data_IF_552916260544
#
_entry.id   IF_552916260544
#
_cell.length_a   1.000
_cell.length_b   1.000
_cell.length_c   1.000
_cell.angle_alpha   90.00
_cell.angle_beta   90.00
_cell.angle_gamma   90.00
#
_symmetry.space_group_name_H-M   'P 1'
#
loop_
_entity.id
_entity.type
_entity.pdbx_description
1 polymer ?
#
# COMPACT_ATOMS: atom_id res chain seq x y z
N UNK A 1 -7.44 -9.13 -8.55
CA UNK A 1 -7.56 -7.52 -8.25
C UNK A 1 -6.62 -6.90 -8.38
N UNK A 2 -5.33 -7.11 -8.67
CA UNK A 2 -3.84 -6.14 -9.28
C UNK A 2 -4.37 -6.52 -10.90
N UNK A 3 -4.77 -7.34 -11.70
CA UNK A 3 -4.95 -7.27 -12.84
C UNK A 3 -5.89 -6.08 -13.43
N UNK A 4 -6.64 -5.62 -12.75
CA UNK A 4 -7.90 -4.70 -13.50
C UNK A 4 -7.17 -3.25 -13.02
N UNK A 5 -5.97 -3.21 -12.15
CA UNK A 5 -5.19 -1.96 -12.35
C UNK A 5 -4.02 -2.23 -13.34
N UNK A 6 -3.22 -3.34 -13.41
CA UNK A 6 -2.68 -3.71 -14.51
C UNK A 6 -3.09 -4.82 -15.53
N UNK A 7 -4.15 -4.33 -16.35
CA UNK A 7 -4.28 -5.29 -17.34
C UNK A 7 -2.58 -5.72 -18.41
N UNK A 8 -2.54 -7.19 -18.39
CA UNK A 8 -1.31 -7.85 -19.30
C UNK A 8 -1.79 -7.43 -20.44
N UNK A 9 -1.17 -5.79 -21.32
CA UNK A 9 -2.19 -5.44 -22.59
C UNK A 9 -1.20 -5.89 -23.25
N UNK A 10 -1.37 -6.94 -24.96
CA UNK A 10 -0.64 -7.43 -25.88
C UNK A 10 -0.33 -6.37 -26.70
N UNK A 11 0.54 -6.44 -27.30
CA UNK A 11 1.61 -5.43 -27.50
C UNK A 11 1.31 -4.35 -29.12
N UNK A 12 -0.61 -4.89 -29.28
CA UNK A 12 -0.99 -4.38 -30.08
C UNK A 12 -2.10 -3.20 -30.07
N UNK A 13 -2.21 -2.93 -28.80
CA UNK A 13 -3.03 -1.93 -28.38
C UNK A 13 -2.72 -0.37 -28.06
N UNK A 14 -3.03 0.80 -29.17
CA UNK A 14 -2.46 1.67 -28.71
C UNK A 14 -3.27 2.26 -27.36
N UNK A 15 -2.52 2.49 -26.74
CA UNK A 15 -3.41 3.06 -24.98
C UNK A 15 -2.90 4.44 -24.38
N UNK A 16 -4.48 5.17 -25.15
CA UNK A 16 -4.38 6.36 -24.71
C UNK A 16 -3.63 6.89 -22.82
N UNK A 17 -2.76 7.15 -22.38
CA UNK A 17 -1.75 7.48 -21.23
C UNK A 17 -3.50 7.30 -20.40
N UNK A 18 -3.50 6.71 -19.60
CA UNK A 18 -4.64 7.23 -18.26
C UNK A 18 -4.26 9.01 -17.80
N UNK A 19 -5.52 9.23 -17.80
CA UNK A 19 -5.50 10.85 -17.07
C UNK A 19 -5.47 10.78 -15.93
N UNK A 20 -4.78 11.88 -14.87
CA UNK A 20 -5.10 11.75 -13.30
C UNK A 20 -6.04 11.42 -12.71
N UNK A 21 -7.54 12.12 -12.96
CA UNK A 21 -8.67 11.41 -12.26
C UNK A 21 -9.00 10.57 -12.51
N UNK A 22 -8.87 9.79 -13.72
CA UNK A 22 -8.91 8.09 -14.06
C UNK A 22 -8.18 7.12 -13.16
N UNK A 23 -6.81 7.36 -13.29
CA UNK A 23 -5.85 7.12 -12.18
C UNK A 23 -6.66 7.14 -10.96
N UNK A 24 -6.79 7.73 -10.39
CA UNK A 24 -7.24 8.55 -9.00
C UNK A 24 -8.79 7.88 -8.68
N UNK A 25 -9.35 7.23 -9.32
CA UNK A 25 -10.70 7.25 -9.34
C UNK A 25 -10.41 5.55 -9.24
N UNK A 26 -9.82 5.17 -9.88
CA UNK A 26 -9.26 4.03 -10.60
C UNK A 26 -8.86 3.00 -8.52
N UNK A 27 -7.64 4.15 -8.28
CA UNK A 27 -7.23 3.65 -7.18
C UNK A 27 -8.52 3.51 -5.81
N UNK A 28 -9.22 4.66 -5.95
CA UNK A 28 -9.82 4.58 -4.88
C UNK A 28 -11.19 4.08 -4.91
N UNK A 29 -11.61 3.20 -6.30
CA UNK A 29 -12.33 2.21 -6.63
C UNK A 29 -11.87 1.06 -5.99
N UNK A 30 -10.42 0.63 -6.24
CA UNK A 30 -10.04 -0.66 -5.74
C UNK A 30 -9.60 -0.63 -4.28
N UNK A 31 -9.64 0.58 -4.07
CA UNK A 31 -9.29 0.76 -2.12
C UNK A 31 -10.53 0.28 -1.49
N UNK A 32 -11.73 0.90 -2.08
CA UNK A 32 -13.00 0.59 -1.96
C UNK A 32 -13.81 -1.04 -1.95
N UNK A 33 -13.42 -1.28 -3.08
CA UNK A 33 -13.34 -3.09 -3.33
C UNK A 33 -12.87 -3.70 -2.34
N UNK A 34 -12.09 -3.54 -1.64
CA UNK A 34 -10.95 -4.53 -0.98
C UNK A 34 -11.91 -3.94 0.60
N UNK A 35 -12.50 -3.03 0.43
CA UNK A 35 -12.78 -2.93 2.22
C UNK A 35 -14.56 -3.74 1.94
N UNK A 36 -14.78 -3.92 0.77
CA UNK A 36 -16.05 -4.59 0.71
C UNK A 36 -16.02 -6.01 0.60
N UNK A 37 -14.63 -6.79 -0.19
CA UNK A 37 -14.30 -8.01 -0.25
C UNK A 37 -14.01 -9.09 1.52
N UNK A 38 -13.80 -7.98 2.36
CA UNK A 38 -13.70 -8.33 3.67
C UNK A 38 -12.01 -8.90 4.03
N UNK A 39 -11.19 -8.12 3.56
CA UNK A 39 -9.85 -8.88 3.53
C UNK A 39 -9.60 -10.59 3.28
N UNK A 40 -10.04 -10.82 2.29
CA UNK A 40 -10.45 -12.23 1.81
C UNK A 40 -9.45 -13.01 1.66
N UNK A 41 -8.47 -14.01 1.75
CA UNK A 41 -6.98 -14.34 1.52
C UNK A 41 -6.18 -14.23 0.40
N UNK A 42 -6.42 -12.85 0.26
CA UNK A 42 -5.66 -12.32 -0.75
C UNK A 42 -4.06 -12.83 -0.83
N UNK A 43 -3.55 -13.49 -1.65
CA UNK A 43 -2.09 -14.15 -1.65
C UNK A 43 -0.59 -12.91 -1.33
N UNK A 44 0.02 -13.23 -0.74
CA UNK A 44 0.78 -12.42 0.03
C UNK A 44 1.79 -11.93 -1.11
N UNK A 45 1.97 -12.59 -2.47
CA UNK A 45 2.53 -12.27 -3.40
C UNK A 45 1.74 -11.04 -4.22
N UNK A 46 0.58 -11.15 -4.39
CA UNK A 46 -0.65 -10.45 -4.62
C UNK A 46 -0.31 -9.01 -4.19
N UNK A 47 -0.22 -8.91 -2.88
CA UNK A 47 0.14 -7.48 -2.09
C UNK A 47 1.40 -6.98 -2.66
N UNK A 48 2.38 -7.53 -3.03
CA UNK A 48 3.77 -7.01 -3.20
C UNK A 48 4.02 -6.17 -4.52
N UNK A 49 2.97 -6.56 -5.14
CA UNK A 49 2.77 -5.96 -7.16
C UNK A 49 2.16 -4.67 -6.55
N UNK A 50 0.94 -5.21 -5.94
CA UNK A 50 -0.01 -3.64 -5.89
C UNK A 50 0.97 -2.37 -4.30
N UNK A 51 1.18 -3.13 -3.70
CA UNK A 51 2.31 -2.06 -2.61
C UNK A 51 3.37 -1.65 -3.65
N UNK A 52 4.16 -1.73 -4.61
CA UNK A 52 5.33 -1.91 -5.11
C UNK A 52 4.70 -0.77 -6.28
N UNK A 53 3.54 -0.93 -7.08
CA UNK A 53 2.62 -0.18 -7.66
C UNK A 53 2.32 1.48 -6.92
N UNK A 54 1.50 1.02 -6.22
CA UNK A 54 0.94 2.62 -5.05
C UNK A 54 2.54 3.03 -4.75
N UNK A 55 3.54 2.69 -4.60
CA UNK A 55 4.66 3.36 -3.72
C UNK A 55 5.23 3.97 -5.32
N UNK A 56 5.02 3.80 -6.61
CA UNK A 56 5.55 4.30 -7.72
C UNK A 56 4.76 5.86 -8.19
N UNK A 57 2.96 5.48 -7.61
CA UNK A 57 2.09 6.25 -8.07
C UNK A 57 2.58 7.77 -6.56
N UNK A 58 3.00 7.71 -5.28
CA UNK A 58 3.14 8.22 -4.83
C UNK A 58 4.54 9.56 -4.80
N UNK A 59 5.52 9.14 -6.09
CA UNK A 59 6.33 9.77 -6.78
C UNK A 59 5.61 10.46 -7.95
N UNK A 60 4.39 10.66 -7.99
CA UNK A 60 4.00 11.00 -8.97
C UNK A 60 3.45 12.93 -8.50
N UNK A 61 3.81 13.62 -9.14
CA UNK A 61 3.52 15.69 -9.34
C UNK A 61 1.95 15.36 -9.14
N UNK A 62 1.18 15.18 -9.55
CA UNK A 62 -0.51 14.84 -9.56
C UNK A 62 -0.53 14.82 -7.96
N UNK A 63 -1.01 15.42 -7.39
CA UNK A 63 -1.71 15.33 -5.42
C UNK A 63 -2.98 14.74 -5.66
N UNK A 64 -3.86 14.12 -6.35
CA UNK A 64 -4.74 13.63 -6.00
C UNK A 64 -4.68 12.12 -6.28
N UNK A 65 -3.41 11.86 -7.44
CA UNK A 65 -2.70 10.52 -7.40
C UNK A 65 -2.25 9.98 -6.31
N UNK A 66 -1.26 10.76 -5.32
CA UNK A 66 -0.61 10.71 -4.37
C UNK A 66 -1.74 10.40 -3.13
N UNK A 67 -2.43 11.36 -2.63
CA UNK A 67 -3.65 10.87 -1.83
C UNK A 67 -4.14 9.68 -1.77
N UNK A 68 -4.63 9.39 -3.05
CA UNK A 68 -5.43 8.17 -3.40
C UNK A 68 -4.64 6.60 -3.25
N UNK A 69 -2.95 7.10 -3.91
CA UNK A 69 -1.84 5.88 -3.60
C UNK A 69 -1.58 5.45 -2.10
N UNK A 70 -2.13 6.77 -1.05
CA UNK A 70 -1.64 6.48 0.01
C UNK A 70 -2.68 5.93 1.10
N UNK A 71 -3.53 6.87 0.41
CA UNK A 71 -4.79 5.87 1.34
C UNK A 71 -4.94 4.46 0.98
N UNK A 72 -4.55 3.91 -0.16
CA UNK A 72 -4.79 2.71 -0.45
C UNK A 72 -3.74 1.76 0.29
N UNK A 73 -2.38 2.40 0.21
CA UNK A 73 -1.11 1.82 0.72
C UNK A 73 -1.24 1.80 2.11
N UNK A 74 -2.24 2.89 3.44
CA UNK A 74 -2.67 2.60 4.96
C UNK A 74 -3.69 1.52 4.46
N UNK A 75 -4.60 1.27 3.68
CA UNK A 75 -5.55 0.35 3.56
C UNK A 75 -5.09 -0.80 3.49
N UNK A 76 -4.40 -1.50 2.86
CA UNK A 76 -3.29 -2.32 2.66
C UNK A 76 -2.24 -2.81 3.80
N UNK A 77 -1.84 -2.23 4.32
CA UNK A 77 -1.33 -2.31 5.59
C UNK A 77 -2.02 -3.03 6.92
N UNK A 78 -3.41 -1.50 6.85
CA UNK A 78 -4.37 -2.04 7.99
C UNK A 78 -4.87 -3.70 7.52
N UNK A 79 -5.15 -4.16 6.15
CA UNK A 79 -5.62 -5.15 5.88
C UNK A 79 -4.47 -6.72 5.91
N UNK A 80 -3.40 -6.05 5.76
CA UNK A 80 -2.67 -7.13 5.44
C UNK A 80 -1.40 -7.67 6.80
N UNK A 81 -1.67 -6.08 8.09
CA UNK A 81 -1.18 -6.37 9.04
C UNK A 81 -1.75 -6.86 10.07
N UNK A 82 -3.46 -7.35 9.80
CA UNK A 82 -3.82 -8.04 11.02
C UNK A 82 -3.34 -9.49 11.57
N UNK A 83 -3.32 -10.31 10.90
CA UNK A 83 -3.06 -12.33 10.87
C UNK A 83 -2.19 -12.52 10.24
N UNK A 84 -2.06 -12.32 8.84
CA UNK A 84 -1.36 -13.71 8.06
C UNK A 84 0.11 -13.85 7.91
N UNK A 85 1.03 -13.15 9.15
CA UNK A 85 2.03 -13.31 8.30
C UNK A 85 3.19 -14.04 9.54
N UNK A 86 2.51 -14.53 10.38
CA UNK A 86 2.61 -14.87 11.78
C UNK A 86 1.95 -16.23 12.92
N UNK A 87 0.93 -16.72 11.96
CA UNK A 87 0.24 -18.11 13.01
C UNK A 87 -0.51 -19.20 12.38
N UNK A 88 0.38 -20.33 13.03
CA UNK A 88 0.12 -21.83 12.19
C UNK A 88 -0.87 -22.32 11.74
N UNK A 89 -0.82 -23.07 10.94
CA UNK A 89 -2.02 -24.41 10.10
C UNK A 89 -0.92 -25.69 10.77
N UNK A 90 -1.08 -25.84 12.10
CA UNK A 90 -0.37 -27.10 11.92
C UNK A 90 -0.56 -28.47 11.80
N UNK A 91 -0.73 -28.48 10.89
CA UNK A 91 -1.52 -29.21 9.47
C UNK A 91 -0.73 -29.82 8.47
N UNK A 92 0.63 -30.95 9.09
CA UNK A 92 1.03 -31.98 8.62
C UNK A 92 1.83 -31.69 7.54
N UNK A 93 3.58 -32.32 7.25
CA UNK A 93 4.11 -33.17 6.67
C UNK A 93 5.06 -32.68 5.18
N UNK A 94 6.33 -32.40 5.39
CA UNK A 94 6.80 -32.69 4.57
C UNK A 94 7.20 -31.34 2.96
N UNK A 95 7.89 -30.46 3.82
CA UNK A 95 8.72 -29.76 2.57
C UNK A 95 9.78 -28.95 2.87
N UNK A 96 10.82 -28.66 3.24
CA UNK A 96 12.34 -28.58 3.69
C UNK A 96 11.98 -27.26 3.50
N UNK A 97 11.52 -26.80 1.50
CA UNK A 97 11.50 -25.59 0.89
C UNK A 97 10.90 -24.48 0.67
N UNK A 98 9.87 -24.41 1.37
CA UNK A 98 8.53 -23.57 1.35
C UNK A 98 8.85 -22.43 2.62
N UNK A 99 9.86 -22.88 3.69
CA UNK A 99 9.33 -21.85 4.87
C UNK A 99 11.00 -20.48 4.71
N UNK A 100 12.01 -21.27 3.49
CA UNK A 100 12.97 -19.75 3.13
C UNK A 100 12.58 -18.93 2.07
N UNK A 101 11.13 -18.96 1.44
CA UNK A 101 10.62 -18.49 0.39
C UNK A 101 10.03 -17.32 1.37
N UNK A 102 9.10 -18.31 2.25
CA UNK A 102 7.90 -17.60 3.01
C UNK A 102 8.62 -16.00 3.97
N UNK A 103 9.74 -16.53 4.62
CA UNK A 103 10.94 -15.46 4.84
C UNK A 103 11.16 -14.35 4.14
N UNK A 104 11.47 -14.69 2.90
CA UNK A 104 11.90 -13.78 1.75
C UNK A 104 11.26 -12.95 1.84
N UNK A 105 9.59 -13.46 1.09
CA UNK A 105 8.55 -12.64 1.21
C UNK A 105 7.93 -11.53 2.09
N UNK A 106 7.99 -12.29 3.00
CA UNK A 106 7.95 -11.43 4.18
C UNK A 106 9.19 -10.12 4.48
N UNK A 107 10.54 -10.42 4.24
CA UNK A 107 11.47 -9.48 4.59
C UNK A 107 11.26 -8.37 3.22
N UNK A 108 10.64 -8.76 1.81
CA UNK A 108 10.46 -8.00 0.49
C UNK A 108 9.53 -7.06 1.39
N UNK A 109 8.22 -7.59 1.64
CA UNK A 109 7.09 -6.48 2.24
C UNK A 109 7.63 -5.88 3.36
N UNK A 110 8.54 -6.14 4.20
CA UNK A 110 8.94 -5.13 4.84
C UNK A 110 9.82 -4.25 4.40
N UNK A 111 10.43 -4.40 3.30
CA UNK A 111 11.61 -3.45 2.72
C UNK A 111 10.44 -2.07 2.05
N UNK A 112 9.36 -2.46 1.57
CA UNK A 112 8.89 -1.73 0.88
C UNK A 112 8.00 -1.23 1.77
N UNK A 113 7.53 -1.44 2.69
CA UNK A 113 6.61 -0.75 4.12
C UNK A 113 8.14 0.51 4.70
N UNK A 114 8.82 0.25 4.88
CA UNK A 114 10.10 0.85 5.15
C UNK A 114 10.39 1.88 4.35
N UNK A 115 10.04 2.08 2.70
CA UNK A 115 10.65 2.51 1.46
C UNK A 115 9.03 3.55 1.28
N UNK A 116 7.74 3.30 1.68
CA UNK A 116 6.53 3.65 1.76
C UNK A 116 6.42 4.66 2.73
N UNK A 117 6.92 4.35 4.35
CA UNK A 117 7.12 5.34 5.23
C UNK A 117 7.94 6.70 4.95
N UNK A 118 9.13 6.06 4.38
CA UNK A 118 10.26 7.08 3.56
C UNK A 118 9.22 8.00 3.25
N UNK A 119 8.51 7.76 2.43
CA UNK A 119 7.78 8.49 1.34
C UNK A 119 6.63 9.54 1.46
N UNK A 120 5.79 8.77 2.21
CA UNK A 120 5.01 9.46 3.41
C UNK A 120 5.32 10.25 4.25
N UNK A 121 6.26 10.06 5.11
CA UNK A 121 7.13 10.81 5.38
C UNK A 121 7.35 12.49 4.83
N UNK A 122 8.32 12.31 3.86
CA UNK A 122 8.67 13.24 3.06
C UNK A 122 7.35 14.16 2.14
N UNK A 123 6.22 13.48 1.89
CA UNK A 123 5.11 14.07 1.57
C UNK A 123 4.51 14.86 2.91
N UNK A 124 4.51 14.28 4.40
CA UNK A 124 4.08 15.08 5.24
C UNK A 124 4.41 16.56 5.42
N UNK A 125 5.77 16.71 4.85
CA UNK A 125 6.60 17.67 5.51
C UNK A 125 7.27 18.32 4.23
N UNK A 126 6.44 18.50 3.13
CA UNK A 126 6.68 18.77 1.44
C UNK A 126 6.53 19.83 1.70
N UNK A 127 8.03 21.18 1.66
CA UNK A 127 7.48 22.58 1.29
C UNK A 127 7.08 22.74 -0.11
N UNK A 128 6.22 23.91 -0.21
CA UNK A 128 5.56 24.17 -0.98
C UNK A 128 6.38 24.57 -2.64
N UNK A 129 6.45 24.09 -3.73
CA UNK A 129 7.00 24.45 -5.04
C UNK A 129 6.43 25.85 -5.71
N UNK A 130 6.89 26.29 -6.36
CA UNK A 130 6.82 27.41 -7.07
C UNK A 130 5.91 26.95 -7.79
N UNK A 131 4.28 27.39 -7.44
CA UNK A 131 3.23 27.62 -8.22
C UNK A 131 2.37 26.77 -7.73
N UNK A 132 2.56 26.01 -6.47
CA UNK A 132 1.38 25.25 -5.51
C UNK A 132 0.48 26.32 -4.75
N UNK A 133 -0.82 25.82 -4.73
CA UNK A 133 -1.83 26.76 -4.26
C UNK A 133 -1.56 26.21 -2.30
N UNK A 134 -0.90 27.49 -1.65
CA UNK A 134 -0.61 27.61 -0.08
C UNK A 134 -1.61 26.38 0.07
N UNK A 135 -3.08 26.76 0.54
CA UNK A 135 -3.98 25.93 0.75
C UNK A 135 -4.29 24.34 0.76
N UNK A 136 -4.12 24.23 -0.54
CA UNK A 136 -3.85 22.79 -1.52
C UNK A 136 -3.14 22.16 -0.50
N UNK A 137 -1.64 22.42 -0.77
CA UNK A 137 -0.62 22.04 0.03
C UNK A 137 -0.45 21.62 1.32
N UNK A 138 -1.44 22.75 2.42
CA UNK A 138 -1.66 22.21 3.43
C UNK A 138 -2.61 20.71 3.91
N UNK A 139 -3.47 21.07 2.99
CA UNK A 139 -4.52 20.14 3.06
C UNK A 139 -3.46 18.41 2.63
N UNK A 140 -2.86 18.29 1.86
CA UNK A 140 -1.86 17.13 1.44
C UNK A 140 -1.12 16.41 2.33
N UNK A 141 -0.37 18.17 3.36
CA UNK A 141 0.51 17.82 4.59
C UNK A 141 -0.56 17.21 5.66
N UNK A 142 -1.43 17.72 6.17
CA UNK A 142 -2.49 17.13 7.26
C UNK A 142 -2.75 15.35 6.90
N UNK A 143 -3.21 15.27 5.39
CA UNK A 143 -3.60 14.05 4.58
C UNK A 143 -2.38 12.86 5.42
N UNK A 144 -1.17 13.00 4.70
CA UNK A 144 -0.36 12.43 4.46
C UNK A 144 0.21 12.52 6.53
N UNK A 145 0.34 13.17 7.18
CA UNK A 145 0.63 13.46 8.07
C UNK A 145 -0.78 11.57 8.90
N UNK A 146 -1.40 11.94 9.19
CA UNK A 146 -2.52 11.21 9.46
C UNK A 146 -2.38 10.10 8.95
N UNK A 147 -2.12 9.75 7.65
CA UNK A 147 -1.67 8.35 7.36
C UNK A 147 -0.31 7.93 7.98
N UNK A 148 0.48 8.79 7.96
CA UNK A 148 2.28 8.93 9.20
C UNK A 148 1.82 7.91 9.91
N UNK A 149 1.28 9.29 11.30
CA UNK A 149 0.55 8.66 12.55
C UNK A 149 -0.16 7.22 12.13
N UNK A 150 -0.88 6.86 11.30
CA UNK A 150 -1.70 5.28 11.04
C UNK A 150 -0.09 4.56 10.61
N UNK A 151 0.58 4.59 9.93
CA UNK A 151 1.57 3.67 10.06
C UNK A 151 2.27 3.25 10.67
N UNK A 152 2.67 4.16 11.58
CA UNK A 152 3.17 4.52 12.53
C UNK A 152 2.75 3.75 14.14
N UNK A 153 1.53 4.38 13.90
CA UNK A 153 0.18 3.57 15.52
C UNK A 153 0.07 1.84 15.29
N UNK A 154 -0.13 1.57 14.15
CA UNK A 154 -0.76 0.32 13.52
C UNK A 154 0.55 -0.57 14.05
N UNK A 155 1.66 -0.49 13.72
CA UNK A 155 2.57 -1.62 14.41
C UNK A 155 2.63 -1.63 15.67
N UNK A 156 2.60 -0.25 16.62
CA UNK A 156 2.62 -0.38 18.17
C UNK A 156 1.63 -1.49 18.78
N UNK A 157 0.07 -0.69 18.77
CA UNK A 157 -0.45 -1.65 18.92
C UNK A 157 -0.57 -3.30 18.81
N UNK A 158 -0.31 -3.55 17.97
CA UNK A 158 0.09 -4.66 17.67
C UNK A 158 1.43 -5.99 18.69
N UNK A 159 2.52 -4.91 18.87
CA UNK A 159 3.49 -5.41 19.94
C UNK A 159 2.52 -5.58 21.44
N UNK A 160 1.88 -3.89 21.73
CA UNK A 160 1.06 -4.28 23.04
C UNK A 160 0.23 -5.21 23.63
N UNK A 161 0.13 -5.57 22.65
CA UNK A 161 -1.50 -6.57 22.58
C UNK A 161 -0.59 -8.49 22.97
N UNK A 162 0.77 -8.69 21.82
CA UNK A 162 1.79 -9.62 22.52
C UNK A 162 2.26 -9.61 23.64
N UNK A 163 2.27 -8.27 24.71
CA UNK A 163 3.01 -8.28 26.19
C UNK A 163 1.90 -8.47 26.82
N UNK A 164 0.85 -8.92 26.39
CA UNK A 164 -0.25 -9.20 27.80
C UNK A 164 -0.68 -10.01 27.78
N UNK A 165 -0.34 -11.05 26.88
CA UNK A 165 -0.30 -12.58 26.73
C UNK A 165 0.85 -13.10 27.14
#
# INVERSE_FOLDING_TARGET
MWQVIHPKIGPNVATAKPSPPMITAMVSAWSFLLTTVGGLALNPKSWQGSISYFSTLLDKDDRAIRIAAGEALALIFEVGSLEKFSVEDKGSSDSSTDEANKSKDILHIQGLRAKVLNQVRSLSVEAGGKGSAKKDLNSQRNTFRDILEFLEVVPRCQVFALLWY
#
